data_IF_632482586247
#
_entry.id   IF_632482586247
#
_cell.length_a   1.000
_cell.length_b   1.000
_cell.length_c   1.000
_cell.angle_alpha   90.00
_cell.angle_beta   90.00
_cell.angle_gamma   90.00
#
_symmetry.space_group_name_H-M   'P 1'
#
loop_
_entity.id
_entity.type
_entity.pdbx_description
1 polymer ?
#
# COMPACT_ATOMS: atom_id res chain seq x y z
N UNK A 1 0.12 -5.79 22.02
CA UNK A 1 0.09 -5.27 20.68
C UNK A 1 0.80 -4.03 20.58
N UNK A 2 2.05 -4.01 20.02
CA UNK A 2 3.28 -2.59 19.83
C UNK A 2 3.91 -2.98 19.09
N UNK A 3 3.11 -2.03 17.86
CA UNK A 3 4.00 -1.64 16.62
C UNK A 3 3.41 -0.69 16.34
N UNK A 4 3.91 0.45 16.73
CA UNK A 4 3.84 1.59 15.89
C UNK A 4 2.91 3.02 17.23
N UNK A 5 3.74 3.22 17.86
CA UNK A 5 3.40 4.74 18.94
C UNK A 5 3.37 5.90 17.52
N UNK A 6 2.72 6.21 16.67
CA UNK A 6 1.51 7.17 16.27
C UNK A 6 2.72 7.78 14.83
N UNK A 7 3.84 7.10 14.90
CA UNK A 7 4.73 7.60 13.80
C UNK A 7 5.13 6.07 12.84
N UNK A 8 4.18 6.82 11.81
CA UNK A 8 4.77 5.97 10.25
C UNK A 8 5.70 6.49 9.63
N UNK A 9 7.15 5.93 9.45
CA UNK A 9 8.09 6.60 8.28
C UNK A 9 7.07 6.04 6.81
N UNK A 10 6.70 6.55 6.32
CA UNK A 10 6.52 6.06 4.31
C UNK A 10 7.79 5.64 4.04
N UNK A 11 8.02 4.23 3.81
CA UNK A 11 9.20 4.17 3.22
C UNK A 11 8.63 3.61 2.15
N UNK A 12 9.14 4.71 0.35
CA UNK A 12 9.20 3.85 -0.61
C UNK A 12 9.06 2.51 -0.97
N UNK A 13 7.97 2.06 -1.38
CA UNK A 13 7.85 0.41 -1.43
C UNK A 13 6.63 -0.08 -0.78
N UNK A 14 5.55 0.98 0.05
CA UNK A 14 4.20 0.52 0.76
C UNK A 14 2.83 1.43 -0.45
N UNK A 15 1.81 0.44 -0.54
CA UNK A 15 0.70 0.85 -1.79
C UNK A 15 -0.33 1.28 -0.49
N UNK A 16 -0.87 1.93 -0.31
CA UNK A 16 -2.59 2.40 0.45
C UNK A 16 -3.14 1.56 -0.19
N UNK A 17 -4.49 1.78 0.35
CA UNK A 17 -5.56 0.73 0.60
C UNK A 17 -6.63 1.81 0.92
N UNK A 18 -7.70 2.43 -0.58
CA UNK A 18 -8.59 2.71 -0.03
C UNK A 18 -9.87 1.91 -0.50
N UNK A 19 -10.39 2.13 0.31
CA UNK A 19 -12.07 1.58 0.18
C UNK A 19 -12.71 2.48 -1.03
N UNK A 20 -14.47 1.99 -0.98
CA UNK A 20 -15.14 2.49 -2.25
C UNK A 20 -15.32 4.09 -1.88
N UNK A 21 -15.43 4.35 -0.84
CA UNK A 21 -15.53 5.76 0.16
C UNK A 21 -14.16 6.82 -0.23
N UNK A 22 -13.41 5.93 -0.73
CA UNK A 22 -11.79 6.64 -0.70
C UNK A 22 -11.01 6.97 0.36
N UNK A 23 -11.81 6.34 1.33
CA UNK A 23 -10.88 6.39 2.78
C UNK A 23 -9.88 5.33 2.34
N UNK A 24 -8.45 5.93 3.37
CA UNK A 24 -7.64 5.19 3.26
C UNK A 24 -7.67 3.88 4.74
N UNK A 25 -8.40 2.39 4.08
CA UNK A 25 -8.14 1.80 5.14
C UNK A 25 -7.52 0.98 5.55
N UNK A 26 -5.88 0.93 4.79
CA UNK A 26 -5.20 0.59 5.05
C UNK A 26 -3.79 0.66 4.24
N UNK A 27 -2.49 -0.40 4.14
CA UNK A 27 -1.56 -0.25 3.31
C UNK A 27 -0.88 -1.68 3.14
N UNK A 28 -0.68 -2.07 1.99
CA UNK A 28 0.44 -3.35 2.14
C UNK A 28 1.84 -2.70 1.62
N UNK A 29 3.00 -3.41 2.01
CA UNK A 29 4.40 -3.06 2.26
C UNK A 29 4.51 -4.47 1.60
N UNK A 30 5.56 -5.22 0.50
CA UNK A 30 6.46 -5.81 -0.17
C UNK A 30 7.54 -6.01 0.17
N UNK A 31 8.36 -6.74 0.85
CA UNK A 31 9.66 -6.55 0.98
C UNK A 31 10.18 -8.05 0.02
N UNK A 32 10.55 -7.52 -0.71
CA UNK A 32 11.55 -9.05 -1.03
C UNK A 32 12.40 -9.05 -2.65
N UNK A 33 11.88 -7.96 -3.42
CA UNK A 33 12.73 -7.87 -4.68
C UNK A 33 12.55 -6.10 -5.18
N UNK A 34 12.77 -5.97 -6.77
CA UNK A 34 13.16 -4.44 -6.77
C UNK A 34 11.69 -4.16 -6.37
N UNK A 35 12.05 -2.38 -6.20
CA UNK A 35 10.55 -1.61 -5.52
C UNK A 35 9.34 -1.49 -6.32
N UNK A 36 9.66 -1.83 -7.66
CA UNK A 36 8.73 -1.45 -8.79
C UNK A 36 7.98 -3.16 -9.08
N UNK A 37 8.23 -4.30 -8.96
CA UNK A 37 7.72 -5.25 -8.77
C UNK A 37 6.80 -5.70 -7.59
N UNK A 38 7.26 -5.15 -6.10
CA UNK A 38 6.60 -5.34 -5.20
C UNK A 38 5.63 -3.93 -5.54
N UNK A 39 5.43 -3.01 -6.09
CA UNK A 39 4.47 -2.60 -6.11
C UNK A 39 3.32 -2.64 -6.96
N UNK A 40 3.91 -3.24 -8.06
CA UNK A 40 2.94 -3.90 -9.37
C UNK A 40 2.31 -5.24 -8.50
N UNK A 41 2.88 -6.21 -7.66
CA UNK A 41 1.68 -6.90 -7.09
C UNK A 41 0.87 -6.53 -5.94
N UNK A 42 1.13 -5.74 -5.14
CA UNK A 42 0.64 -5.47 -3.92
C UNK A 42 -0.58 -4.67 -4.88
N UNK A 43 -0.51 -3.59 -5.91
CA UNK A 43 -1.37 -3.36 -6.90
C UNK A 43 -2.56 -4.34 -7.31
N UNK A 44 -2.11 -5.66 -8.07
CA UNK A 44 -2.86 -6.55 -8.24
C UNK A 44 -3.70 -7.21 -6.93
N UNK A 45 -3.13 -7.56 -5.72
CA UNK A 45 -3.24 -7.94 -5.09
C UNK A 45 -4.69 -7.44 -4.01
N UNK A 46 -3.88 -5.71 -4.36
CA UNK A 46 -5.65 -5.00 -3.73
C UNK A 46 -6.51 -4.92 -4.42
N UNK A 47 -6.49 -4.65 -5.92
CA UNK A 47 -7.71 -4.94 -7.31
C UNK A 47 -8.66 -6.06 -7.06
N UNK A 48 -7.52 -7.19 -6.62
CA UNK A 48 -8.25 -8.88 -6.75
C UNK A 48 -9.17 -8.59 -5.63
N UNK A 49 -9.09 -7.91 -4.57
CA UNK A 49 -9.70 -8.26 -3.14
C UNK A 49 -10.60 -6.65 -3.53
N UNK A 50 -11.01 -6.32 -4.25
CA UNK A 50 -12.00 -5.25 -4.79
C UNK A 50 -11.65 -4.10 -4.31
N UNK A 51 -10.42 -3.86 -3.70
CA UNK A 51 -10.20 -2.35 -3.42
C UNK A 51 -9.26 -1.54 -4.35
N UNK A 52 -9.01 -0.22 -3.84
CA UNK A 52 -8.61 0.57 -4.61
C UNK A 52 -6.94 1.06 -4.10
N UNK A 53 -5.76 1.02 -5.00
CA UNK A 53 -4.59 0.60 -4.51
C UNK A 53 -4.31 2.42 -4.85
N UNK A 54 -3.25 2.85 -3.94
CA UNK A 54 -2.72 4.26 -3.98
C UNK A 54 -1.16 4.00 -3.85
N UNK A 55 -0.83 3.99 -4.91
CA UNK A 55 0.97 3.91 -5.29
C UNK A 55 1.78 5.37 -4.68
N UNK A 56 0.69 6.15 -4.31
CA UNK A 56 1.28 7.99 -3.99
C UNK A 56 2.43 8.50 -5.18
N UNK A 57 2.11 7.72 -6.76
CA UNK A 57 3.12 8.34 -7.46
C UNK A 57 2.07 9.29 -8.07
N UNK A 58 2.63 10.82 -8.00
CA UNK A 58 2.14 12.02 -8.62
C UNK A 58 2.24 11.98 -10.55
N UNK A 59 1.33 11.16 -11.48
CA UNK A 59 1.20 11.45 -12.39
C UNK A 59 0.23 11.88 -12.73
#
# INVERSE_FOLDING_TARGET
>A
MAASGGRIVPVPGGVLIRDASSDIIGSVGISGDTSDKDEICAVHGIRSAGLTPDTGDPS
#
